data_IF_252803351276
#
_entry.id   IF_252803351276
#
_cell.length_a   1.000
_cell.length_b   1.000
_cell.length_c   1.000
_cell.angle_alpha   90.00
_cell.angle_beta   90.00
_cell.angle_gamma   90.00
#
_symmetry.space_group_name_H-M   'P 1'
#
loop_
_entity.id
_entity.type
_entity.pdbx_description
1 polymer ?
#
# COMPACT_ATOMS: atom_id res chain seq x y z
N UNK A 1 -2.48 -14.16 12.08
CA UNK A 1 -1.40 -15.24 11.45
C UNK A 1 -1.28 -15.39 10.40
N UNK A 2 -2.34 -15.94 10.26
CA UNK A 2 -2.15 -16.80 8.81
C UNK A 2 -2.81 -15.70 7.76
N UNK A 3 -3.55 -15.24 7.60
CA UNK A 3 -3.75 -13.85 6.47
C UNK A 3 -2.46 -13.07 6.33
N UNK A 4 -1.80 -12.46 7.13
CA UNK A 4 -0.38 -12.13 7.15
C UNK A 4 0.78 -12.76 6.02
N UNK A 5 0.72 -14.02 6.25
CA UNK A 5 1.58 -14.82 5.62
C UNK A 5 1.21 -15.25 4.68
N UNK A 6 0.45 -15.57 4.23
CA UNK A 6 -0.72 -15.77 2.85
C UNK A 6 -0.01 -14.37 2.07
N UNK A 7 -0.99 -13.28 2.09
CA UNK A 7 -1.07 -12.03 1.50
C UNK A 7 0.78 -11.90 1.10
N UNK A 8 1.75 -11.81 1.91
CA UNK A 8 2.80 -11.94 1.38
C UNK A 8 3.59 -12.54 0.64
N UNK A 9 3.43 -13.98 0.36
CA UNK A 9 3.66 -15.47 -0.40
C UNK A 9 3.27 -14.91 -1.39
N UNK A 10 1.80 -14.32 -1.76
CA UNK A 10 1.75 -13.90 -3.07
C UNK A 10 2.47 -12.21 -3.84
N UNK A 11 2.26 -11.67 -3.01
CA UNK A 11 3.57 -10.46 -3.13
C UNK A 11 5.18 -10.75 -3.40
N UNK A 12 5.89 -12.02 -3.21
CA UNK A 12 6.93 -12.32 -3.47
C UNK A 12 6.65 -13.13 -5.00
N UNK A 13 5.60 -13.35 -5.75
CA UNK A 13 5.64 -13.77 -6.85
C UNK A 13 4.54 -13.43 -7.53
N UNK A 14 4.14 -12.41 -7.29
CA UNK A 14 3.69 -11.52 -8.19
C UNK A 14 4.37 -10.93 -9.38
N UNK A 15 3.70 -11.08 -10.58
CA UNK A 15 4.99 -10.05 -11.78
C UNK A 15 4.99 -8.24 -11.72
N UNK A 16 3.83 -8.05 -10.65
CA UNK A 16 3.79 -6.17 -10.43
C UNK A 16 4.53 -5.89 -9.38
N UNK A 17 4.74 -7.04 -8.43
CA UNK A 17 5.54 -6.65 -7.38
C UNK A 17 7.30 -7.01 -7.03
N UNK A 18 7.36 -8.69 -6.75
CA UNK A 18 8.82 -8.91 -7.03
C UNK A 18 8.94 -9.62 -8.13
N UNK A 19 8.58 -10.18 -8.81
CA UNK A 19 8.04 -10.79 -10.23
C UNK A 19 8.96 -12.46 -9.59
N UNK A 20 9.62 -12.79 -8.79
CA UNK A 20 9.91 -14.22 -8.30
C UNK A 20 9.70 -15.09 -9.09
N UNK A 21 10.04 -15.75 -9.89
CA UNK A 21 9.54 -16.92 -11.25
C UNK A 21 8.76 -17.89 -9.98
N UNK A 22 9.76 -18.72 -8.85
CA UNK A 22 8.80 -19.40 -7.71
C UNK A 22 9.41 -19.42 -6.46
N UNK A 23 8.78 -19.81 -5.70
CA UNK A 23 8.86 -20.46 -4.17
C UNK A 23 10.58 -20.77 -3.84
N UNK A 24 11.23 -21.48 -4.65
CA UNK A 24 12.19 -22.33 -4.62
C UNK A 24 13.40 -21.34 -5.33
N UNK A 25 13.16 -20.34 -6.22
CA UNK A 25 13.96 -19.51 -6.56
C UNK A 25 14.30 -18.72 -5.23
N UNK A 26 13.33 -18.34 -4.92
CA UNK A 26 13.27 -17.17 -3.64
C UNK A 26 14.05 -18.04 -2.14
N UNK A 27 14.02 -19.39 -2.06
CA UNK A 27 14.88 -19.23 -1.10
C UNK A 27 16.24 -20.26 -1.39
N UNK A 28 16.28 -20.33 -2.65
CA UNK A 28 17.91 -20.20 -2.77
C UNK A 28 18.36 -19.60 -2.99
N UNK A 29 18.04 -18.21 -3.54
CA UNK A 29 18.45 -16.92 -3.51
C UNK A 29 18.91 -16.75 -2.06
N UNK A 30 18.35 -16.55 -1.47
CA UNK A 30 18.05 -16.75 0.60
C UNK A 30 19.53 -17.67 0.90
N UNK A 31 19.41 -18.43 0.57
CA UNK A 31 20.08 -19.63 0.99
C UNK A 31 21.43 -19.70 0.44
N UNK A 32 21.61 -18.97 -0.97
CA UNK A 32 23.00 -18.24 -1.47
C UNK A 32 23.49 -17.14 -0.93
N UNK A 33 23.12 -16.41 -0.05
CA UNK A 33 23.77 -14.92 -0.09
C UNK A 33 24.17 -15.22 1.93
N UNK A 34 25.11 -15.22 1.55
CA UNK A 34 26.31 -15.24 2.79
C UNK A 34 25.79 -14.51 3.75
N UNK A 35 25.21 -13.48 3.55
CA UNK A 35 24.31 -12.61 5.07
C UNK A 35 23.51 -13.10 5.52
N UNK A 36 23.13 -14.34 5.41
CA UNK A 36 21.56 -14.94 5.86
C UNK A 36 22.62 -16.17 6.39
N UNK A 37 23.91 -17.11 6.23
CA UNK A 37 24.32 -17.98 6.68
C UNK A 37 24.08 -18.07 7.89
N UNK A 38 23.04 -19.78 8.61
CA UNK A 38 22.61 -20.26 9.52
C UNK A 38 21.62 -18.71 10.26
N UNK A 39 21.29 -18.37 9.95
CA UNK A 39 20.46 -17.16 10.30
C UNK A 39 19.19 -17.85 10.53
N UNK A 40 18.91 -18.57 9.90
CA UNK A 40 17.18 -18.76 9.92
C UNK A 40 17.62 -19.70 10.69
N UNK A 41 18.04 -20.78 10.91
CA UNK A 41 18.43 -22.02 11.96
C UNK A 41 18.54 -21.64 12.95
N UNK A 42 19.03 -20.30 13.18
CA UNK A 42 19.25 -19.72 14.55
C UNK A 42 17.95 -19.36 15.50
N UNK A 43 17.46 -18.80 14.26
CA UNK A 43 16.24 -17.88 14.83
C UNK A 43 14.79 -19.17 14.41
N UNK A 44 14.80 -19.89 14.08
CA UNK A 44 13.43 -21.27 13.71
C UNK A 44 13.35 -22.53 13.84
N UNK A 45 13.33 -22.95 14.34
CA UNK A 45 13.56 -24.74 14.80
C UNK A 45 13.47 -25.44 13.03
N UNK A 46 12.51 -24.91 12.25
CA UNK A 46 12.39 -25.85 10.61
C UNK A 46 13.79 -25.01 10.17
N UNK A 47 14.12 -23.94 10.17
CA UNK A 47 15.31 -23.34 9.70
C UNK A 47 14.69 -22.63 8.62
N UNK A 48 15.33 -22.40 7.21
CA UNK A 48 14.65 -21.35 6.08
C UNK A 48 13.64 -22.49 5.35
N UNK A 49 12.48 -22.05 5.22
CA UNK A 49 10.93 -22.38 4.94
C UNK A 49 10.50 -21.06 4.26
N UNK A 50 9.81 -20.85 3.37
CA UNK A 50 8.86 -20.19 3.14
C UNK A 50 8.01 -18.97 4.10
N UNK A 51 7.58 -20.14 5.13
CA UNK A 51 6.64 -19.79 6.22
C UNK A 51 7.47 -19.15 7.21
N UNK A 52 9.29 -19.27 6.97
CA UNK A 52 10.03 -18.81 7.92
C UNK A 52 10.08 -17.42 7.78
N UNK A 53 10.54 -17.14 6.00
CA UNK A 53 10.59 -16.25 5.24
C UNK A 53 9.51 -15.27 5.85
N UNK A 54 8.32 -15.51 5.64
CA UNK A 54 7.27 -14.59 6.08
C UNK A 54 7.32 -14.15 7.58
N UNK A 55 7.42 -14.72 8.77
CA UNK A 55 7.74 -15.04 10.08
C UNK A 55 8.22 -13.69 10.31
N UNK A 56 10.00 -13.75 9.60
CA UNK A 56 10.60 -12.76 9.37
C UNK A 56 10.56 -11.78 9.25
N UNK A 57 10.05 -11.62 7.60
CA UNK A 57 9.78 -10.37 7.31
C UNK A 57 8.14 -9.78 8.22
N UNK A 58 7.63 -10.46 8.66
CA UNK A 58 6.15 -10.14 9.65
C UNK A 58 6.66 -9.38 11.23
N UNK A 59 7.75 -10.00 11.29
CA UNK A 59 8.79 -9.63 12.79
C UNK A 59 9.57 -8.16 12.43
N UNK A 60 10.03 -7.97 11.26
CA UNK A 60 10.98 -6.63 10.78
C UNK A 60 9.85 -5.84 10.59
N UNK A 61 8.45 -5.93 10.03
CA UNK A 61 7.62 -4.85 10.21
C UNK A 61 7.06 -4.48 11.18
N UNK A 62 6.70 -5.19 11.93
CA UNK A 62 6.16 -5.38 13.64
C UNK A 62 7.27 -4.20 14.36
N UNK A 63 8.94 -4.33 14.11
CA UNK A 63 9.78 -3.37 14.52
C UNK A 63 9.89 -1.87 13.80
N UNK A 64 8.77 -1.63 12.46
CA UNK A 64 8.76 -0.22 11.95
C UNK A 64 7.83 0.68 12.74
N UNK A 65 8.51 0.95 13.86
CA UNK A 65 7.72 1.75 14.65
C UNK A 65 7.84 3.81 14.31
N UNK A 66 6.58 4.26 13.90
CA UNK A 66 6.48 5.25 13.86
C UNK A 66 5.95 5.96 14.70
N UNK A 67 6.30 5.97 16.02
CA UNK A 67 5.63 7.06 17.03
C UNK A 67 7.13 8.39 17.82
N UNK A 68 6.26 8.80 18.75
CA UNK A 68 6.97 9.92 19.44
C UNK A 68 6.83 11.51 18.18
N UNK A 69 6.05 11.23 17.46
CA UNK A 69 5.41 12.48 16.26
C UNK A 69 5.22 14.03 17.71
N UNK A 70 5.46 15.07 16.76
CA UNK A 70 4.66 15.91 17.19
C UNK A 70 3.07 15.90 17.78
N UNK A 71 2.56 15.40 16.89
CA UNK A 71 1.13 15.02 17.14
C UNK A 71 0.88 14.19 18.17
N UNK A 72 1.69 12.71 18.41
CA UNK A 72 1.94 11.92 19.58
C UNK A 72 2.36 12.42 20.84
N UNK A 73 3.17 13.65 20.95
CA UNK A 73 3.69 14.11 22.13
C UNK A 73 2.25 15.30 22.48
N UNK A 74 1.38 15.74 21.61
CA UNK A 74 0.68 17.03 21.43
C UNK A 74 -0.54 16.14 22.22
N UNK A 75 -0.83 15.56 21.28
CA UNK A 75 -2.39 13.93 21.79
C UNK A 75 -2.71 13.24 23.10
N UNK A 76 -1.06 12.61 23.38
CA UNK A 76 -1.08 11.55 24.20
C UNK A 76 -0.15 11.93 25.22
N UNK A 77 0.81 12.93 25.13
CA UNK A 77 1.81 13.52 25.75
C UNK A 77 0.95 14.64 26.73
N UNK A 78 0.52 15.55 26.19
CA UNK A 78 -0.29 16.98 26.71
C UNK A 78 0.87 17.82 26.92
N UNK A 79 1.91 18.00 25.69
CA UNK A 79 3.24 18.35 25.10
C UNK A 79 1.93 19.91 24.22
N UNK A 80 1.10 21.04 25.20
CA UNK A 80 0.25 22.09 24.22
C UNK A 80 1.32 22.64 22.84
N UNK A 81 2.79 22.43 23.21
CA UNK A 81 3.86 23.59 21.88
C UNK A 81 4.23 22.05 21.25
N UNK A 82 3.87 21.09 21.15
CA UNK A 82 4.53 20.09 20.16
C UNK A 82 3.68 20.00 18.82
N UNK A 83 2.71 20.91 19.14
CA UNK A 83 1.99 21.65 17.54
C UNK A 83 1.44 22.89 17.40
N UNK A 84 1.67 23.55 16.12
CA UNK A 84 1.25 25.20 15.88
C UNK A 84 0.10 24.97 15.96
N UNK A 85 -0.67 26.28 15.69
CA UNK A 85 -2.26 26.10 16.16
C UNK A 85 -2.59 26.18 14.53
N UNK A 86 -1.66 26.16 13.80
CA UNK A 86 -2.44 25.25 12.23
C UNK A 86 -2.51 24.33 12.22
N UNK A 87 -1.37 22.84 12.29
CA UNK A 87 -2.15 22.00 12.96
C UNK A 87 -3.05 21.44 13.55
N UNK A 88 -2.96 22.06 14.94
CA UNK A 88 -4.31 21.70 15.42
C UNK A 88 -5.58 22.31 14.80
N UNK A 89 -5.73 23.28 13.80
CA UNK A 89 -6.87 23.68 13.84
C UNK A 89 -7.11 23.01 12.49
N UNK A 90 -5.67 21.69 11.90
CA UNK A 90 -6.39 20.92 10.64
C UNK A 90 -6.59 19.67 10.96
N UNK A 91 -6.28 19.46 12.95
CA UNK A 91 -7.06 18.00 13.21
C UNK A 91 -8.36 18.67 13.81
N UNK A 92 -8.35 19.43 13.97
CA UNK A 92 -10.19 19.83 14.36
C UNK A 92 -11.04 19.65 12.73
N UNK A 93 -10.29 20.35 11.67
CA UNK A 93 -11.14 19.84 10.62
C UNK A 93 -10.64 18.29 10.11
N UNK A 94 -10.03 17.63 10.35
CA UNK A 94 -9.61 16.43 10.16
C UNK A 94 -10.62 15.54 10.79
N UNK A 95 -11.22 15.87 11.87
CA UNK A 95 -12.16 15.04 12.77
C UNK A 95 -13.85 15.76 11.93
N UNK A 96 -14.10 17.16 12.11
CA UNK A 96 -14.98 17.68 11.24
C UNK A 96 -15.54 17.07 10.08
N UNK A 97 -14.76 17.33 8.71
CA UNK A 97 -14.81 16.63 7.52
C UNK A 97 -15.13 15.14 7.68
N UNK A 98 -14.74 14.03 8.57
CA UNK A 98 -14.87 13.16 8.87
C UNK A 98 -14.30 11.80 8.49
N UNK A 99 -12.43 12.53 8.21
CA UNK A 99 -11.09 11.52 7.78
C UNK A 99 -11.03 10.66 9.01
N UNK A 100 -11.17 11.21 10.04
CA UNK A 100 -11.29 10.13 11.33
C UNK A 100 -12.03 9.35 11.06
N UNK A 101 -13.23 8.83 10.34
CA UNK A 101 -14.22 7.69 10.37
C UNK A 101 -13.32 6.94 10.11
N UNK A 102 -12.20 6.72 8.68
CA UNK A 102 -11.37 5.81 8.12
C UNK A 102 -10.06 5.87 9.10
N UNK A 103 -9.62 7.11 8.94
CA UNK A 103 -8.29 7.25 9.43
C UNK A 103 -8.27 7.48 11.17
N UNK A 104 -8.72 6.44 11.79
CA UNK A 104 -8.69 6.46 13.16
C UNK A 104 -7.41 6.70 14.06
N UNK A 105 -7.83 7.31 15.49
CA UNK A 105 -6.42 7.25 16.39
C UNK A 105 -7.61 6.70 17.70
N UNK A 106 -6.57 5.77 18.32
CA UNK A 106 -7.08 5.10 19.32
C UNK A 106 -6.74 5.89 20.72
N UNK A 107 -7.20 5.46 21.65
CA UNK A 107 -7.19 5.93 23.46
C UNK A 107 -5.36 6.35 23.65
N UNK A 108 -4.50 5.35 23.19
CA UNK A 108 -3.38 5.13 23.54
C UNK A 108 -2.22 5.48 22.48
N UNK A 109 -2.67 5.41 21.02
CA UNK A 109 -1.92 4.94 19.70
C UNK A 109 -2.54 6.35 18.70
N UNK A 110 -2.21 6.52 17.21
CA UNK A 110 -2.43 6.81 16.42
C UNK A 110 -2.00 6.10 15.08
N UNK A 111 -2.44 5.15 14.62
CA UNK A 111 -2.39 4.53 13.34
C UNK A 111 -2.79 5.09 12.02
N UNK A 112 -3.61 6.21 12.29
CA UNK A 112 -4.41 6.51 11.38
C UNK A 112 -4.90 5.94 10.02
N UNK A 113 -5.68 4.37 10.73
CA UNK A 113 -6.35 4.01 9.41
C UNK A 113 -6.94 2.61 10.97
N UNK A 114 -8.49 2.25 9.88
CA UNK A 114 -9.13 1.66 10.59
C UNK A 114 -8.88 -0.12 10.33
N UNK A 115 -7.85 -0.40 9.20
CA UNK A 115 -7.75 -1.32 8.59
C UNK A 115 -8.61 -2.08 7.70
N UNK A 116 -9.58 -1.35 7.42
CA UNK A 116 -10.84 -1.69 6.65
C UNK A 116 -10.56 -1.25 4.99
N UNK A 117 -11.66 -1.87 3.87
CA UNK A 117 -11.19 -1.45 2.74
C UNK A 117 -12.78 -0.79 2.61
N UNK A 118 -12.26 0.74 1.45
CA UNK A 118 -13.26 1.57 0.98
C UNK A 118 -13.03 1.51 -0.79
N UNK A 119 -14.40 2.01 -1.31
CA UNK A 119 -14.05 2.22 -2.53
C UNK A 119 -14.08 3.92 -2.66
N UNK A 120 -12.99 4.85 -2.74
CA UNK A 120 -12.65 6.30 -3.01
C UNK A 120 -13.65 6.91 -4.30
N UNK A 121 -13.80 6.01 -5.21
CA UNK A 121 -14.23 5.98 -6.99
C UNK A 121 -12.85 6.16 -7.77
N UNK A 122 -11.48 6.01 -7.33
CA UNK A 122 -10.49 6.21 -8.09
C UNK A 122 -10.33 5.16 -9.23
N UNK A 123 -10.53 3.72 -8.75
CA UNK A 123 -10.32 2.76 -9.13
C UNK A 123 -11.47 2.72 -10.35
N UNK A 124 -13.07 2.93 -10.04
CA UNK A 124 -14.02 2.95 -10.68
C UNK A 124 -13.46 3.95 -12.02
N UNK A 125 -13.22 5.11 -11.83
CA UNK A 125 -12.93 6.51 -12.58
C UNK A 125 -11.93 5.99 -13.87
N UNK A 126 -10.66 5.54 -12.93
CA UNK A 126 -9.37 4.69 -13.78
C UNK A 126 -10.09 4.14 -14.57
N UNK A 127 -11.02 3.08 -14.57
CA UNK A 127 -11.08 1.56 -15.26
C UNK A 127 -12.58 2.29 -16.49
N UNK A 128 -13.42 3.22 -15.94
CA UNK A 128 -13.56 3.97 -16.80
C UNK A 128 -13.01 4.72 -17.79
N UNK A 129 -12.66 5.47 -17.54
CA UNK A 129 -11.15 6.29 -18.49
C UNK A 129 -10.34 5.59 -19.64
N UNK A 130 -9.73 4.42 -18.89
CA UNK A 130 -9.11 3.60 -19.94
C UNK A 130 -9.82 3.22 -21.38
N UNK A 131 -11.41 3.10 -21.37
CA UNK A 131 -12.09 2.91 -22.62
C UNK A 131 -12.03 3.43 -23.73
N UNK A 132 -11.24 4.68 -23.99
CA UNK A 132 -11.35 5.43 -25.02
C UNK A 132 -10.75 6.21 -25.75
N UNK A 133 -9.37 5.89 -24.97
CA UNK A 133 -7.73 6.39 -25.66
C UNK A 133 -7.26 5.64 -26.55
N UNK A 134 -6.99 5.39 -27.58
CA UNK A 134 -6.11 4.30 -28.54
C UNK A 134 -4.36 4.93 -27.96
N UNK A 135 -3.70 4.30 -27.03
CA UNK A 135 -2.17 4.46 -27.02
C UNK A 135 -1.35 3.96 -28.40
N UNK A 136 -0.04 4.89 -28.58
CA UNK A 136 0.14 4.83 -29.53
C UNK A 136 1.32 3.69 -29.20
N UNK A 137 1.58 2.84 -30.52
CA UNK A 137 1.82 1.46 -30.50
C UNK A 137 3.57 1.98 -31.36
N UNK A 138 4.46 1.96 -30.73
CA UNK A 138 5.91 1.77 -31.27
C UNK A 138 6.36 0.96 -32.03
N UNK A 139 6.58 1.07 -33.70
CA UNK A 139 6.73 0.82 -34.68
C UNK A 139 8.36 0.66 -34.78
N UNK A 140 8.93 1.39 -34.73
CA UNK A 140 10.57 1.76 -35.08
C UNK A 140 10.97 2.27 -34.55
N UNK A 141 12.34 3.04 -34.16
CA UNK A 141 12.99 4.13 -33.74
C UNK A 141 12.47 6.00 -34.36
N UNK A 142 11.31 6.52 -33.49
CA UNK A 142 11.27 7.96 -33.81
C UNK A 142 9.60 7.35 -34.69
N UNK A 143 8.90 6.16 -34.55
CA UNK A 143 7.91 6.09 -35.98
C UNK A 143 6.89 5.26 -34.88
N UNK A 144 5.65 6.10 -34.17
CA UNK A 144 4.74 5.62 -33.30
C UNK A 144 3.33 5.81 -34.44
N UNK A 145 2.93 4.78 -34.69
CA UNK A 145 0.83 4.73 -34.67
C UNK A 145 0.07 4.72 -33.58
N UNK A 146 -0.78 5.47 -33.57
CA UNK A 146 -2.23 6.04 -32.76
C UNK A 146 -3.28 4.80 -33.56
N UNK A 147 -3.13 3.17 -33.25
CA UNK A 147 -4.30 2.16 -33.79
C UNK A 147 -5.69 2.85 -34.20
N UNK A 148 -6.12 2.73 -35.24
CA UNK A 148 -7.51 3.31 -35.53
C UNK A 148 -8.70 1.72 -35.51
N UNK A 149 -7.95 0.89 -34.63
CA UNK A 149 -8.49 0.09 -34.81
C UNK A 149 -8.69 -0.15 -32.62
N UNK A 150 -9.74 -0.45 -32.16
CA UNK A 150 -9.62 -0.34 -30.60
C UNK A 150 -9.12 -2.12 -30.65
N UNK A 151 -7.92 -2.14 -30.19
CA UNK A 151 -7.57 -4.02 -29.95
C UNK A 151 -7.83 -3.67 -28.48
N UNK A 152 -8.66 -4.44 -27.82
CA UNK A 152 -8.80 -4.37 -26.30
C UNK A 152 -7.32 -5.15 -25.99
N UNK A 153 -6.82 -4.23 -25.83
CA UNK A 153 -5.39 -4.47 -24.67
C UNK A 153 -6.48 -5.03 -23.25
N UNK A 154 -5.76 -6.73 -22.93
CA UNK A 154 -6.54 -6.71 -21.42
C UNK A 154 -5.64 -5.90 -20.73
N UNK A 155 -5.68 -4.82 -20.33
CA UNK A 155 -4.83 -3.99 -19.31
C UNK A 155 -5.70 -4.63 -17.87
N UNK A 156 -5.06 -5.23 -17.55
CA UNK A 156 -5.54 -5.75 -16.20
C UNK A 156 -6.32 -4.11 -14.89
N UNK A 157 -7.39 -4.51 -15.53
CA UNK A 157 -7.87 -3.35 -14.64
C UNK A 157 -7.69 -3.94 -12.81
N UNK A 158 -7.25 -3.18 -11.90
CA UNK A 158 -6.67 -3.08 -10.65
C UNK A 158 -8.27 -2.99 -10.02
N UNK A 159 -8.75 -4.25 -9.49
CA UNK A 159 -10.41 -4.41 -8.81
C UNK A 159 -10.19 -4.20 -7.69
N UNK A 160 -8.69 -3.73 -7.02
CA UNK A 160 -8.65 -4.32 -5.62
C UNK A 160 -8.94 -5.56 -4.67
N UNK A 161 -9.62 -5.47 -3.78
CA UNK A 161 -10.12 -6.19 -2.72
C UNK A 161 -10.87 -7.12 -3.90
N UNK A 162 -11.82 -6.82 -4.61
CA UNK A 162 -12.27 -8.16 -5.58
C UNK A 162 -11.51 -9.24 -6.07
N UNK A 163 -9.90 -8.79 -6.25
CA UNK A 163 -9.41 -9.90 -6.88
C UNK A 163 -8.74 -10.80 -6.43
N UNK A 164 -8.85 -10.59 -4.49
CA UNK A 164 -8.32 -11.53 -3.90
C UNK A 164 -9.74 -12.44 -3.44
N UNK A 165 -11.29 -11.63 -3.11
CA UNK A 165 -12.36 -12.62 -2.30
C UNK A 165 -13.34 -13.26 -3.41
N UNK A 166 -12.96 -12.51 -5.20
CA UNK A 166 -14.00 -12.44 -5.89
C UNK A 166 -15.95 -12.06 -5.36
N UNK A 167 -15.73 -11.39 -4.72
CA UNK A 167 -17.34 -10.52 -4.23
C UNK A 167 -16.99 -9.56 -5.15
N UNK A 168 -18.62 -9.34 -5.47
CA UNK A 168 -19.06 -8.08 -6.30
C UNK A 168 -18.88 -6.94 -5.82
N UNK A 169 -19.64 -6.63 -4.70
CA UNK A 169 -19.16 -5.84 -3.54
C UNK A 169 -17.57 -5.44 -3.19
N UNK A 170 -16.81 -6.18 -3.18
CA UNK A 170 -15.29 -5.57 -2.91
C UNK A 170 -14.34 -5.38 -4.20
N UNK A 171 -15.28 -4.63 -5.13
CA UNK A 171 -14.77 -4.16 -6.51
C UNK A 171 -14.09 -2.76 -6.26
N UNK A 172 -13.13 -2.61 -6.71
CA UNK A 172 -12.08 -0.90 -6.17
C UNK A 172 -12.59 -0.50 -4.94
N UNK A 173 -12.30 -1.63 -3.85
CA UNK A 173 -12.09 -1.29 -2.52
C UNK A 173 -10.65 -1.24 -2.13
N UNK A 174 -9.87 -0.75 -1.21
CA UNK A 174 -8.84 -0.36 -1.38
C UNK A 174 -8.63 -0.33 0.02
N UNK A 175 -7.49 -1.01 0.95
CA UNK A 175 -7.43 -0.64 2.34
C UNK A 175 -6.77 0.39 2.60
N UNK A 176 -7.56 0.88 3.87
CA UNK A 176 -6.61 2.52 4.32
C UNK A 176 -5.44 1.95 4.48
N UNK A 177 -5.10 3.03 4.50
CA UNK A 177 -3.68 3.44 4.60
C UNK A 177 -3.55 4.03 6.03
N UNK A 178 -1.65 3.30 6.52
CA UNK A 178 -1.83 4.95 7.85
C UNK A 178 -1.69 5.85 7.26
N UNK A 179 -1.68 7.08 7.89
CA UNK A 179 -1.27 8.29 7.22
C UNK A 179 0.31 8.92 7.77
N UNK A 180 0.63 8.12 9.35
CA UNK A 180 2.03 8.35 9.16
C UNK A 180 3.24 7.88 7.92
N UNK A 181 3.79 9.32 8.42
CA UNK A 181 5.00 9.65 7.60
C UNK A 181 4.51 10.15 6.01
N UNK A 182 3.15 10.23 6.05
CA UNK A 182 2.98 10.81 4.82
C UNK A 182 3.25 11.86 3.83
N UNK A 183 3.85 12.90 4.18
CA UNK A 183 4.66 13.83 3.99
C UNK A 183 5.27 13.43 2.40
N UNK A 184 6.04 12.58 3.46
CA UNK A 184 7.61 11.77 2.32
C UNK A 184 7.09 11.27 1.79
N UNK A 185 5.41 10.41 1.81
CA UNK A 185 5.43 8.96 0.44
C UNK A 185 4.91 9.56 -0.85
N UNK A 186 4.76 10.84 -1.40
CA UNK A 186 4.25 10.65 -2.48
C UNK A 186 4.92 10.05 -3.38
N UNK A 187 4.36 9.32 -4.65
CA UNK A 187 3.23 9.75 -5.10
C UNK A 187 1.63 8.89 -4.33
N UNK A 188 0.63 9.71 -4.22
CA UNK A 188 -0.52 9.54 -3.29
C UNK A 188 -1.59 8.38 -4.29
N UNK A 189 -2.68 7.90 -3.58
CA UNK A 189 -3.71 6.86 -3.78
C UNK A 189 -3.14 5.44 -4.09
N UNK A 190 -4.21 4.38 -3.86
CA UNK A 190 -3.32 3.03 -4.46
C UNK A 190 -2.68 3.10 -5.26
N UNK A 191 -2.98 3.36 -6.62
CA UNK A 191 -2.34 3.61 -8.20
C UNK A 191 -0.88 4.91 -7.92
N UNK A 192 -0.76 5.76 -6.81
CA UNK A 192 0.09 6.74 -7.24
C UNK A 192 -0.26 7.81 -8.28
N UNK A 193 -2.09 7.82 -8.40
CA UNK A 193 -2.32 8.46 -9.60
C UNK A 193 -2.36 10.38 -9.04
N UNK A 194 -2.21 10.57 -7.91
CA UNK A 194 -2.16 12.15 -7.32
C UNK A 194 -1.08 12.46 -6.46
N UNK A 195 -0.17 13.24 -6.78
CA UNK A 195 1.12 13.48 -6.97
C UNK A 195 0.97 14.59 -5.50
N UNK A 196 0.42 15.44 -5.11
CA UNK A 196 0.48 16.03 -3.75
C UNK A 196 -1.13 15.84 -2.86
N UNK A 197 -0.26 16.21 -1.05
CA UNK A 197 -1.08 16.02 -0.60
C UNK A 197 -2.26 16.85 -0.78
N UNK A 198 -2.00 18.30 -0.86
CA UNK A 198 -3.38 19.21 -1.67
C UNK A 198 -4.45 18.77 -2.51
N UNK A 199 -4.15 18.09 -3.52
CA UNK A 199 -5.14 17.22 -4.42
C UNK A 199 -5.67 16.14 -3.74
N UNK A 200 -5.49 15.54 -2.76
CA UNK A 200 -5.95 14.26 -2.34
C UNK A 200 -6.76 15.09 -1.19
N UNK A 201 -6.55 16.08 -0.41
CA UNK A 201 -7.38 16.60 0.10
C UNK A 201 -8.74 17.54 -0.95
N UNK A 202 -8.66 17.79 -1.92
CA UNK A 202 -9.14 18.19 -2.70
C UNK A 202 -10.50 17.05 -3.69
N UNK A 203 -9.33 15.99 -3.74
CA UNK A 203 -10.33 14.73 -4.09
C UNK A 203 -11.54 14.00 -3.32
N UNK A 204 -11.26 14.38 -1.81
CA UNK A 204 -12.41 14.23 -0.95
C UNK A 204 -13.40 15.09 -0.34
#
# INVERSE_FOLDING_TARGET
WVLFGVNFFWTLLKRNEMANPSIGFVLATIRGADDYDGLFEAAFEQGLTMETVGMALASYQRGLLAADSPFDRWYFGGEEEALDASAVRGWALFREKGCSSCHTVDSDHAHFTDGNYYDTGIGYARSMKRRGEPAPVRLAPGVSVVPTVDFPQPQRNDLGRYEATGEPADRWRYRVPTLRNVEVTAPYMHDGSIATLDEVIDHY
#
